data_IF_014870328943
#
_entry.id   IF_014870328943
#
_cell.length_a   1.000
_cell.length_b   1.000
_cell.length_c   1.000
_cell.angle_alpha   90.00
_cell.angle_beta   90.00
_cell.angle_gamma   90.00
#
_symmetry.space_group_name_H-M   'P 1'
#
loop_
_entity.id
_entity.type
_entity.pdbx_description
1 polymer ?
#
# COMPACT_ATOMS: atom_id res chain seq x y z
N UNK A 1 -15.79 11.71 -5.51
CA UNK A 1 -14.37 12.05 -6.17
C UNK A 1 -14.16 13.68 -5.23
N UNK A 2 -12.74 13.80 -5.20
CA UNK A 2 -12.35 15.31 -4.84
C UNK A 2 -11.54 15.73 -6.18
N UNK A 3 -11.78 16.64 -6.95
CA UNK A 3 -11.14 17.00 -7.99
C UNK A 3 -10.07 18.60 -7.63
N UNK A 4 -9.67 18.68 -6.89
CA UNK A 4 -8.35 19.60 -6.62
C UNK A 4 -7.22 18.92 -7.00
N UNK A 5 -6.43 18.24 -6.86
CA UNK A 5 -5.89 17.61 -7.47
C UNK A 5 -5.45 16.83 -9.10
N UNK A 6 -6.50 16.52 -9.49
CA UNK A 6 -7.27 16.37 -10.88
C UNK A 6 -8.06 16.66 -11.21
N UNK A 7 -8.57 18.06 -11.89
CA UNK A 7 -9.57 18.86 -11.79
C UNK A 7 -10.64 18.15 -12.85
N UNK A 8 -10.28 17.66 -13.56
CA UNK A 8 -10.98 16.76 -15.07
C UNK A 8 -10.91 15.42 -15.48
N UNK A 9 -11.65 14.64 -15.83
CA UNK A 9 -12.00 12.88 -16.46
C UNK A 9 -10.76 13.33 -17.37
N UNK A 10 -10.51 14.40 -18.24
CA UNK A 10 -9.01 14.56 -19.23
C UNK A 10 -8.06 14.44 -19.04
N UNK A 11 -7.58 15.10 -17.62
CA UNK A 11 -6.44 15.34 -16.65
C UNK A 11 -6.34 14.10 -15.96
N UNK A 12 -7.71 13.31 -15.52
CA UNK A 12 -7.15 11.96 -15.07
C UNK A 12 -6.55 10.88 -15.78
N UNK A 13 -7.43 11.11 -17.40
CA UNK A 13 -6.80 10.16 -18.63
C UNK A 13 -5.23 10.33 -18.54
N UNK A 14 -4.58 11.48 -18.43
CA UNK A 14 -3.79 12.16 -19.39
C UNK A 14 -2.39 11.69 -17.87
N UNK A 15 -2.91 11.46 -16.47
CA UNK A 15 -2.31 11.39 -15.30
C UNK A 15 -1.84 9.82 -15.55
N UNK A 16 -3.05 9.28 -15.65
CA UNK A 16 -2.81 7.30 -15.81
C UNK A 16 -2.06 7.06 -16.81
N UNK A 17 -2.64 7.65 -18.13
CA UNK A 17 -1.11 7.28 -19.69
C UNK A 17 -0.12 7.83 -19.03
N UNK A 18 0.26 8.91 -18.58
CA UNK A 18 1.65 9.30 -18.78
C UNK A 18 2.22 7.94 -17.32
N UNK A 19 2.05 7.95 -16.39
CA UNK A 19 2.35 7.30 -15.32
C UNK A 19 2.72 5.33 -15.74
N UNK A 20 1.48 5.34 -17.22
CA UNK A 20 1.93 3.97 -17.47
C UNK A 20 2.85 4.06 -18.38
N UNK A 21 3.05 4.98 -19.48
CA UNK A 21 3.99 5.46 -19.85
C UNK A 21 5.26 5.43 -19.52
N UNK A 22 5.53 6.01 -18.48
CA UNK A 22 6.94 5.97 -17.61
C UNK A 22 7.57 4.65 -17.14
N UNK A 23 6.32 3.48 -17.01
CA UNK A 23 6.21 2.28 -16.22
C UNK A 23 6.85 1.38 -17.58
N UNK A 24 6.32 1.59 -18.74
CA UNK A 24 6.69 0.65 -20.10
C UNK A 24 7.93 1.18 -20.55
N UNK A 25 8.14 2.44 -20.55
CA UNK A 25 9.40 3.06 -20.81
C UNK A 25 10.70 2.19 -19.91
N UNK A 26 10.58 2.12 -18.87
CA UNK A 26 11.56 1.47 -17.54
C UNK A 26 11.52 0.11 -17.47
N UNK A 27 10.15 -0.36 -17.92
CA UNK A 27 9.89 -1.98 -17.42
C UNK A 27 10.82 -3.43 -18.02
N UNK A 28 11.26 -3.18 -19.60
CA UNK A 28 12.16 -4.04 -20.10
C UNK A 28 13.26 -3.83 -19.48
N UNK A 29 14.02 -3.23 -19.40
CA UNK A 29 15.49 -2.34 -18.67
C UNK A 29 15.46 -2.97 -17.38
N UNK A 30 14.56 -2.44 -17.04
CA UNK A 30 14.47 -2.59 -14.93
C UNK A 30 14.44 -4.04 -14.66
N UNK A 31 13.89 -4.76 -15.46
CA UNK A 31 13.34 -6.50 -15.69
C UNK A 31 14.94 -6.88 -15.65
N UNK A 32 15.43 -6.61 -17.15
CA UNK A 32 17.35 -6.92 -17.15
C UNK A 32 17.89 -6.40 -16.00
N UNK A 33 17.96 -5.34 -15.25
CA UNK A 33 18.62 -5.05 -14.14
C UNK A 33 17.97 -5.66 -12.85
N UNK A 34 16.98 -6.41 -12.39
CA UNK A 34 16.53 -7.26 -11.66
C UNK A 34 15.37 -6.82 -10.59
N UNK A 35 15.09 -5.05 -11.11
CA UNK A 35 14.03 -4.55 -10.46
C UNK A 35 12.67 -4.91 -10.28
N UNK A 36 12.10 -5.32 -11.07
CA UNK A 36 10.75 -5.89 -11.16
C UNK A 36 11.06 -7.75 -10.75
N UNK A 37 10.66 -7.97 -9.83
CA UNK A 37 10.26 -9.26 -8.93
C UNK A 37 9.19 -9.77 -9.16
N UNK A 38 8.78 -10.91 -10.22
CA UNK A 38 7.48 -11.52 -9.84
C UNK A 38 7.46 -12.38 -8.34
N UNK A 39 6.57 -11.70 -7.65
CA UNK A 39 6.04 -12.65 -6.22
C UNK A 39 4.91 -12.17 -5.82
N UNK A 40 4.01 -12.91 -4.51
CA UNK A 40 2.97 -12.93 -4.35
C UNK A 40 3.64 -12.25 -2.74
N UNK A 41 2.45 -11.51 -1.99
CA UNK A 41 1.86 -11.49 -0.55
C UNK A 41 1.65 -12.77 0.06
N UNK A 42 2.05 -13.84 1.37
CA UNK A 42 2.40 -13.12 1.65
C UNK A 42 3.93 -13.74 1.83
N UNK A 43 4.48 -13.74 0.98
CA UNK A 43 5.59 -14.69 0.65
C UNK A 43 6.56 -14.04 0.09
N UNK A 44 7.67 -13.33 -0.21
CA UNK A 44 8.48 -12.42 -0.46
C UNK A 44 10.06 -12.89 -0.73
N UNK A 45 10.84 -12.92 -1.82
CA UNK A 45 11.84 -13.60 -1.90
C UNK A 45 12.93 -12.63 -1.40
N UNK A 46 13.20 -11.76 -0.35
CA UNK A 46 13.33 -11.18 0.50
C UNK A 46 14.08 -11.46 1.56
N UNK A 47 15.41 -10.75 1.92
CA UNK A 47 16.04 -10.88 3.34
C UNK A 47 15.47 -10.29 4.49
N UNK A 48 15.55 -10.46 5.29
CA UNK A 48 14.91 -9.42 6.82
C UNK A 48 15.74 -8.15 6.67
N UNK A 49 14.89 -7.14 6.73
CA UNK A 49 15.18 -5.35 6.71
C UNK A 49 16.11 -5.21 5.64
N UNK A 50 15.65 -6.12 4.96
CA UNK A 50 16.45 -5.56 3.24
C UNK A 50 16.24 -4.35 2.84
N UNK A 51 15.34 -3.55 2.93
CA UNK A 51 14.65 -2.38 2.27
C UNK A 51 14.43 -1.28 3.70
N UNK A 52 14.76 0.03 3.45
CA UNK A 52 14.37 0.66 4.09
C UNK A 52 12.89 1.26 4.45
N UNK A 53 11.92 1.14 3.12
CA UNK A 53 10.58 1.20 2.82
C UNK A 53 9.84 0.35 1.77
N UNK A 54 9.07 -0.25 2.40
CA UNK A 54 7.95 -0.33 1.80
C UNK A 54 6.70 -0.12 1.27
N UNK A 55 5.91 -0.25 0.20
CA UNK A 55 4.92 0.89 -0.13
C UNK A 55 4.02 0.00 -0.59
N UNK A 56 2.91 -0.15 0.16
CA UNK A 56 1.60 -1.02 -0.54
C UNK A 56 0.77 -0.24 -0.81
N UNK A 57 0.39 0.58 -2.60
CA UNK A 57 -0.66 1.01 -2.75
C UNK A 57 -1.69 0.13 -3.33
N UNK A 58 -3.07 0.19 -3.05
CA UNK A 58 -4.01 -0.34 -3.82
C UNK A 58 -4.07 -1.39 -4.12
N UNK A 59 -3.92 -2.22 -2.55
CA UNK A 59 -4.00 -3.65 -2.76
C UNK A 59 -4.96 -4.10 -1.62
N UNK A 60 -4.25 -4.35 -0.69
CA UNK A 60 -4.53 -5.10 0.67
C UNK A 60 -6.53 -4.33 1.24
N UNK A 61 -6.42 -3.30 1.75
CA UNK A 61 -7.16 -3.17 2.56
C UNK A 61 -8.55 -2.50 1.45
N UNK A 62 -7.81 -2.51 -0.04
CA UNK A 62 -8.81 -2.04 -1.24
C UNK A 62 -9.43 -3.27 -1.14
N UNK A 63 -9.04 -4.53 -1.43
CA UNK A 63 -9.76 -6.05 -1.76
C UNK A 63 -10.06 -6.73 -0.47
N UNK A 64 -10.39 -6.10 0.97
CA UNK A 64 -10.94 -6.82 2.41
C UNK A 64 -12.25 -7.85 1.84
N UNK A 65 -13.11 -6.93 0.97
CA UNK A 65 -14.26 -8.13 0.54
C UNK A 65 -13.41 -9.59 0.25
N UNK A 66 -12.37 -9.86 -0.52
CA UNK A 66 -11.59 -10.84 -0.95
C UNK A 66 -10.52 -11.24 -0.39
N UNK A 67 -9.97 -10.62 0.60
CA UNK A 67 -8.85 -10.88 1.42
C UNK A 67 -8.93 -10.64 2.66
N UNK A 68 -9.10 -12.13 3.72
CA UNK A 68 -9.53 -12.49 4.91
C UNK A 68 -8.03 -11.00 5.72
N UNK A 69 -8.87 -11.08 6.74
CA UNK A 69 -8.53 -10.65 7.60
C UNK A 69 -6.97 -11.22 8.28
N UNK A 70 -6.98 -12.94 8.47
CA UNK A 70 -5.22 -13.39 8.63
C UNK A 70 -4.40 -13.20 7.35
N UNK A 71 -5.02 -13.14 5.70
CA UNK A 71 -4.27 -12.80 4.73
C UNK A 71 -3.57 -11.24 4.96
N UNK A 72 -4.00 -10.36 5.50
CA UNK A 72 -4.01 -9.20 6.05
C UNK A 72 -2.70 -9.16 6.71
N UNK A 73 -2.89 -9.79 8.02
CA UNK A 73 -1.85 -10.04 9.08
C UNK A 73 -0.88 -10.45 8.35
N UNK A 74 -0.42 -11.66 7.90
CA UNK A 74 0.62 -12.11 7.13
C UNK A 74 1.23 -11.42 5.81
N UNK A 75 0.23 -10.86 5.68
CA UNK A 75 0.96 -9.88 4.38
C UNK A 75 1.28 -8.68 4.58
N UNK A 76 1.27 -8.17 5.74
CA UNK A 76 1.54 -6.64 6.07
C UNK A 76 2.92 -7.40 7.68
N UNK A 77 3.04 -8.33 7.91
CA UNK A 77 4.33 -8.56 9.02
C UNK A 77 5.23 -9.06 7.68
N UNK A 78 4.85 -9.83 6.68
CA UNK A 78 5.77 -9.87 5.78
C UNK A 78 6.31 -8.87 5.04
N UNK A 79 5.59 -7.64 4.90
CA UNK A 79 6.03 -6.22 4.52
C UNK A 79 6.87 -5.59 5.22
N UNK A 80 6.96 -6.18 6.93
CA UNK A 80 7.37 -5.11 7.91
C UNK A 80 8.99 -6.55 8.29
N UNK A 81 8.78 -7.28 7.71
CA UNK A 81 10.03 -8.82 7.52
C UNK A 81 11.06 -7.97 6.52
N UNK A 82 10.26 -7.59 5.51
CA UNK A 82 11.39 -7.33 4.31
C UNK A 82 11.64 -6.09 4.52
N UNK A 83 11.10 -5.08 5.47
CA UNK A 83 11.33 -3.96 5.62
C UNK A 83 11.24 -2.71 6.90
N UNK A 84 12.14 -2.00 7.20
CA UNK A 84 12.03 -1.24 8.46
C UNK A 84 11.00 -0.41 8.26
N UNK A 85 10.40 0.18 7.56
CA UNK A 85 9.44 1.05 7.12
C UNK A 85 7.99 0.47 6.54
N UNK A 86 7.13 0.63 6.81
CA UNK A 86 6.05 -0.12 5.95
C UNK A 86 4.94 1.25 5.56
N UNK A 87 4.51 1.32 4.57
CA UNK A 87 3.39 2.34 3.95
C UNK A 87 2.29 1.70 3.31
N UNK A 88 0.80 1.61 3.74
CA UNK A 88 0.02 0.58 3.23
C UNK A 88 -1.46 2.21 2.98
N UNK A 89 -1.59 1.87 1.73
CA UNK A 89 -2.72 2.81 1.49
C UNK A 89 -3.43 2.51 0.04
N UNK A 90 -5.00 2.64 0.26
CA UNK A 90 -5.50 3.55 1.12
C UNK A 90 -6.34 2.28 2.19
N UNK A 91 -6.51 2.88 3.50
CA UNK A 91 -6.88 2.34 4.24
C UNK A 91 -8.47 2.02 4.24
N UNK A 92 -9.38 2.13 2.95
CA UNK A 92 -10.67 2.03 2.68
C UNK A 92 -10.89 0.51 1.56
N UNK A 93 -12.28 0.42 1.63
CA UNK A 93 -12.62 -0.83 0.74
C UNK A 93 -13.17 -0.06 -0.62
N UNK A 94 -13.44 -0.35 -1.84
CA UNK A 94 -14.30 -0.74 -2.79
C UNK A 94 -15.32 -0.21 -2.40
N UNK A 95 -15.56 1.29 -2.32
CA UNK A 95 -17.55 1.55 -1.64
C UNK A 95 -16.34 2.56 -0.75
N UNK A 96 -15.43 3.17 -0.10
CA UNK A 96 -15.02 4.50 0.63
C UNK A 96 -15.38 4.08 1.94
N UNK A 97 -15.77 2.93 2.46
CA UNK A 97 -15.90 2.78 3.51
C UNK A 97 -14.47 2.00 4.24
N UNK A 98 -14.12 2.47 5.68
CA UNK A 98 -13.08 1.91 5.82
C UNK A 98 -12.88 0.69 5.91
N UNK A 99 -11.92 -0.74 6.07
CA UNK A 99 -11.86 -1.57 5.61
C UNK A 99 -12.33 -2.60 7.06
N UNK A 100 -12.71 -3.68 6.74
CA UNK A 100 -13.63 -4.54 8.04
C UNK A 100 -12.41 -4.73 8.96
N UNK A 101 -11.43 -5.39 8.62
CA UNK A 101 -10.11 -5.45 9.02
C UNK A 101 -9.67 -4.42 9.52
N UNK A 102 -9.59 -3.31 9.58
CA UNK A 102 -8.59 -1.92 9.62
C UNK A 102 -8.22 -1.89 11.37
N UNK A 103 -9.10 -2.00 12.41
CA UNK A 103 -9.07 -2.02 13.41
C UNK A 103 -8.38 -3.53 14.40
N UNK A 104 -8.97 -4.58 13.88
CA UNK A 104 -8.01 -5.50 14.04
C UNK A 104 -6.58 -5.93 13.89
N UNK A 105 -6.45 -5.18 12.60
CA UNK A 105 -4.85 -5.36 12.25
C UNK A 105 -4.07 -4.31 13.27
N UNK A 106 -4.16 -3.14 13.15
CA UNK A 106 -4.06 -2.14 14.22
C UNK A 106 -3.87 -2.62 15.14
N UNK A 107 -4.78 -2.96 16.14
CA UNK A 107 -4.60 -3.99 17.40
C UNK A 107 -3.40 -4.67 17.61
N UNK A 108 -3.53 -5.80 16.42
CA UNK A 108 -2.88 -6.74 16.81
C UNK A 108 -1.19 -6.52 16.64
N UNK A 109 -1.04 -5.72 15.32
CA UNK A 109 0.38 -5.24 14.89
C UNK A 109 0.47 -4.35 16.37
N UNK A 110 -0.27 -3.67 17.23
CA UNK A 110 0.52 -2.94 18.37
C UNK A 110 0.73 -3.92 19.68
N UNK A 111 0.00 -4.99 19.60
CA UNK A 111 0.46 -5.82 21.02
C UNK A 111 1.78 -6.70 20.16
N UNK A 112 1.98 -6.72 18.76
CA UNK A 112 3.37 -7.45 18.66
C UNK A 112 4.14 -6.54 18.52
N UNK A 113 4.34 -4.82 19.04
CA UNK A 113 5.50 -4.27 19.39
C UNK A 113 5.72 -3.09 18.08
N UNK A 114 4.82 -2.99 16.90
CA UNK A 114 4.88 -2.56 16.42
C UNK A 114 4.58 -0.80 16.64
N UNK A 115 4.99 0.16 16.44
CA UNK A 115 4.14 1.67 16.14
C UNK A 115 3.17 1.74 15.10
N UNK A 116 1.86 1.61 14.90
CA UNK A 116 1.17 2.16 14.23
C UNK A 116 0.58 3.24 14.14
N UNK A 117 0.54 4.17 12.67
CA UNK A 117 0.10 5.30 13.07
C UNK A 117 -0.64 5.73 11.69
N UNK A 118 -1.94 6.25 11.91
CA UNK A 118 -2.80 6.16 10.71
C UNK A 118 -2.14 8.30 10.59
N UNK A 119 -2.17 8.20 9.14
CA UNK A 119 -1.60 9.83 8.66
C UNK A 119 -2.12 10.17 7.39
N UNK A 120 -2.60 11.30 7.69
CA UNK A 120 -2.97 11.93 6.19
C UNK A 120 -2.38 12.18 5.19
N UNK A 121 -2.06 12.30 3.53
CA UNK A 121 -1.52 12.31 3.11
C UNK A 121 -1.99 13.58 2.28
N UNK A 122 -1.75 14.25 1.36
CA UNK A 122 -1.99 15.47 0.25
C UNK A 122 -2.91 14.67 -0.80
N UNK A 123 -2.91 13.64 -1.29
CA UNK A 123 -3.82 12.58 -2.20
C UNK A 123 -4.81 12.70 -1.70
N UNK A 124 -6.08 12.90 -2.06
CA UNK A 124 -7.52 12.48 -2.45
C UNK A 124 -7.89 12.35 -2.97
N UNK A 125 -8.47 11.02 -3.83
CA UNK A 125 -9.16 11.09 -4.97
C UNK A 125 -10.78 10.72 -4.52
N UNK A 126 -10.79 9.80 -3.99
CA UNK A 126 -11.78 9.39 -3.34
C UNK A 126 -12.14 10.14 -1.86
N UNK A 127 -13.37 10.59 -1.50
CA UNK A 127 -13.32 11.60 -0.41
C UNK A 127 -13.23 10.65 0.92
N UNK A 128 -12.64 11.21 1.85
CA UNK A 128 -12.18 10.54 3.11
C UNK A 128 -11.04 9.37 2.55
N UNK A 129 -10.96 9.38 1.00
CA UNK A 129 -9.59 7.95 1.04
C UNK A 129 -8.38 8.54 1.15
N UNK A 130 -7.64 9.49 1.85
CA UNK A 130 -6.53 10.23 1.94
C UNK A 130 -5.82 9.77 3.39
N UNK A 131 -6.22 8.67 3.81
CA UNK A 131 -5.18 8.06 4.92
C UNK A 131 -4.63 6.89 4.68
N UNK A 132 -3.17 6.86 5.39
CA UNK A 132 -2.51 5.91 4.95
C UNK A 132 -1.62 5.37 6.30
N UNK A 133 -1.68 4.00 6.55
CA UNK A 133 -1.52 3.20 7.81
C UNK A 133 0.25 3.49 7.65
N UNK A 134 0.79 3.74 8.37
CA UNK A 134 2.72 3.90 8.70
C UNK A 134 2.75 2.68 9.72
N UNK A 135 4.00 2.40 9.46
CA UNK A 135 4.14 0.72 10.71
C UNK A 135 5.58 0.66 10.36
N UNK A 136 6.22 0.90 11.79
CA UNK A 136 7.63 0.95 12.37
C UNK A 136 7.77 0.12 13.08
N UNK A 137 8.68 -0.40 13.62
CA UNK A 137 9.51 -1.19 14.74
C UNK A 137 9.51 -0.75 15.96
N UNK A 138 8.50 -0.75 16.87
CA UNK A 138 8.91 -0.20 18.05
C UNK A 138 10.05 -0.43 18.92
N UNK A 139 10.77 1.19 19.10
CA UNK A 139 12.00 1.02 19.85
C UNK A 139 11.35 1.53 21.15
#
# INVERSE_FOLDING_TARGET
>A
FVWNTIPSVDILGETRLSAMNRFLEDYDGGLGEGRYVESSLPDLPFGDQEFGLALCSHYLFLYSPHLSGEFHLRSIRELCRVAREVRIFPLLELGTVPSRYLEAVVDTLSEEGYRVSEETVPYEFQRGGNKMMRIRFGK
#
